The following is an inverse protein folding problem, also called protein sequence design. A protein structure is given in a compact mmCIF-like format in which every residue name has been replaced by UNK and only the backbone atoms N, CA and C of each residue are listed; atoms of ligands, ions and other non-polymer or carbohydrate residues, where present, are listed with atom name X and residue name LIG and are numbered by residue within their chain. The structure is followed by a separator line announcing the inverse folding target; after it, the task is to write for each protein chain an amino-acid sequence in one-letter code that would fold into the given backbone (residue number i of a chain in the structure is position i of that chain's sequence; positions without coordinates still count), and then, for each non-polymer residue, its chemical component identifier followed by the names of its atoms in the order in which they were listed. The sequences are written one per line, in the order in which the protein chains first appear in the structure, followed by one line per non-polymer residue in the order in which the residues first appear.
data_IF_957736530736
#
_entry.id   IF_957736530736
#
_cell.length_a   1.000
_cell.length_b   1.000
_cell.length_c   1.000
_cell.angle_alpha   90.00
_cell.angle_beta   90.00
_cell.angle_gamma   90.00
#
_symmetry.space_group_name_H-M   'P 1'
#
loop_
_entity.id
_entity.type
_entity.pdbx_description
1 polymer ?
#
# COMPACT_ATOMS: atom_id res chain seq x y z
N UNK A 1 -27.79 28.11 12.51
CA UNK A 1 -28.18 26.23 12.01
C UNK A 1 -26.77 26.05 11.32
N UNK A 2 -26.27 25.17 12.67
CA UNK A 2 -24.75 24.58 11.69
C UNK A 2 -25.56 23.24 11.16
N UNK A 3 -25.06 22.91 9.87
CA UNK A 3 -25.24 21.87 9.29
C UNK A 3 -23.61 21.12 9.34
N UNK A 4 -24.16 19.83 9.83
CA UNK A 4 -22.76 18.97 9.71
C UNK A 4 -22.98 18.27 8.85
N UNK A 5 -21.96 18.09 8.00
CA UNK A 5 -21.94 16.34 7.12
C UNK A 5 -20.20 16.92 6.54
N UNK A 6 -19.79 15.63 7.58
CA UNK A 6 -19.64 14.03 7.50
C UNK A 6 -18.09 13.99 6.65
N UNK A 7 -17.48 13.67 7.45
CA UNK A 7 -15.86 13.15 7.30
C UNK A 7 -16.25 11.54 6.95
N UNK A 8 -16.42 10.96 5.76
CA UNK A 8 -16.41 9.37 5.98
C UNK A 8 -14.88 8.94 5.72
N UNK A 9 -14.81 8.34 7.26
CA UNK A 9 -13.32 7.97 8.11
C UNK A 9 -12.89 6.86 6.68
N UNK A 10 -11.70 7.17 6.62
CA UNK A 10 -10.73 6.78 5.52
C UNK A 10 -10.84 5.10 5.64
N UNK A 11 -11.22 4.82 7.04
CA UNK A 11 -11.19 3.52 7.08
C UNK A 11 -12.95 2.56 6.48
N UNK A 12 -13.95 3.61 6.25
CA UNK A 12 -15.09 3.26 5.83
C UNK A 12 -15.13 3.26 4.16
N UNK A 13 -14.10 3.78 3.77
CA UNK A 13 -14.05 3.42 2.25
C UNK A 13 -13.05 2.50 1.77
N UNK A 14 -11.71 2.20 2.80
CA UNK A 14 -11.04 1.25 2.50
C UNK A 14 -11.41 -0.39 2.69
N UNK A 15 -13.23 -0.58 3.34
CA UNK A 15 -14.18 -1.35 3.36
C UNK A 15 -14.70 -1.72 2.79
N UNK A 16 -15.26 -0.50 2.17
CA UNK A 16 -16.43 -0.80 0.95
C UNK A 16 -15.38 -0.92 -0.48
N UNK A 17 -14.12 -0.35 -0.99
CA UNK A 17 -13.75 -0.91 -1.95
C UNK A 17 -13.16 -2.63 -1.55
N UNK A 18 -12.77 -2.75 -0.54
CA UNK A 18 -12.41 -4.33 -0.30
C UNK A 18 -13.59 -5.48 -0.75
N UNK A 19 -14.95 -4.59 -0.22
CA UNK A 19 -16.01 -5.88 -0.73
C UNK A 19 -16.33 -5.60 -2.36
N UNK A 20 -16.13 -4.61 -3.13
CA UNK A 20 -15.94 -4.35 -4.03
C UNK A 20 -14.72 -5.05 -5.39
N UNK A 21 -13.83 -5.21 -4.51
CA UNK A 21 -12.68 -5.77 -5.12
C UNK A 21 -12.01 -6.50 -4.16
N UNK A 22 -12.21 -7.91 -4.06
CA UNK A 22 -11.73 -8.60 -2.70
C UNK A 22 -10.30 -8.62 -2.87
N UNK A 23 -9.89 -7.70 -2.04
CA UNK A 23 -8.28 -7.74 -1.71
C UNK A 23 -7.68 -9.16 -1.25
N UNK A 24 -6.40 -9.87 -2.24
CA UNK A 24 -5.77 -10.74 -2.02
C UNK A 24 -5.04 -10.84 -0.53
N UNK A 25 -4.95 -9.93 0.06
CA UNK A 25 -4.36 -9.04 1.70
C UNK A 25 -5.43 -8.88 2.43
N UNK A 26 -4.97 -9.95 3.60
CA UNK A 26 -5.63 -9.92 4.80
C UNK A 26 -5.52 -8.45 5.32
N UNK A 27 -6.45 -7.64 6.10
CA UNK A 27 -6.42 -6.30 6.69
C UNK A 27 -6.07 -6.59 7.54
N UNK A 28 -5.30 -7.31 8.39
CA UNK A 28 -5.01 -7.45 9.37
C UNK A 28 -3.35 -7.21 9.29
N UNK A 29 -2.72 -7.52 7.75
CA UNK A 29 -1.63 -7.16 7.83
C UNK A 29 -1.86 -5.80 7.30
N UNK A 30 -2.32 -5.18 6.72
CA UNK A 30 -2.49 -3.72 5.93
C UNK A 30 -2.30 -3.04 7.25
N UNK A 31 -3.28 -2.95 8.74
CA UNK A 31 -3.64 -2.16 9.69
C UNK A 31 -2.17 -2.29 10.80
N UNK A 32 -1.46 -3.29 10.62
CA UNK A 32 -0.16 -3.66 11.86
C UNK A 32 1.12 -3.41 11.22
N UNK A 33 1.52 -2.55 10.43
CA UNK A 33 2.70 -2.59 9.51
C UNK A 33 3.86 -2.20 10.16
N UNK A 34 3.68 -1.79 11.46
CA UNK A 34 5.09 -1.20 12.71
C UNK A 34 5.15 -2.27 13.10
N UNK A 35 4.58 -3.49 13.64
CA UNK A 35 4.82 -4.45 14.01
C UNK A 35 5.79 -5.52 13.16
N UNK A 36 5.90 -5.02 11.57
CA UNK A 36 6.63 -6.21 11.10
C UNK A 36 7.67 -6.13 10.77
N UNK A 37 8.44 -7.16 10.55
CA UNK A 37 9.86 -6.91 10.15
C UNK A 37 10.34 -6.63 9.06
N UNK A 38 11.46 -6.36 8.56
CA UNK A 38 11.76 -5.66 7.21
C UNK A 38 11.41 -6.86 6.02
N UNK A 39 12.31 -7.96 6.31
CA UNK A 39 11.83 -8.95 5.63
C UNK A 39 10.07 -8.77 5.54
N UNK A 40 9.12 -9.58 6.55
CA UNK A 40 7.76 -9.36 6.24
C UNK A 40 7.35 -8.07 5.56
N UNK A 41 7.66 -6.63 5.47
CA UNK A 41 7.54 -5.50 4.87
C UNK A 41 7.81 -5.51 3.70
N UNK A 42 8.85 -6.41 3.05
CA UNK A 42 9.35 -6.71 2.09
C UNK A 42 8.41 -7.71 0.85
N UNK A 43 8.16 -8.48 1.83
CA UNK A 43 7.38 -9.66 1.35
C UNK A 43 6.01 -9.62 1.02
N UNK A 44 5.39 -8.17 1.69
CA UNK A 44 4.09 -7.56 1.75
C UNK A 44 3.67 -6.42 0.65
N UNK A 45 5.17 -6.00 0.16
CA UNK A 45 5.57 -4.86 -0.57
C UNK A 45 4.97 -6.07 -2.07
N UNK A 46 5.76 -6.90 -2.02
CA UNK A 46 5.52 -7.96 -3.54
C UNK A 46 4.55 -7.90 -3.75
N UNK A 47 3.38 -8.47 -2.77
CA UNK A 47 2.26 -8.97 -2.90
C UNK A 47 1.43 -7.87 -3.70
N UNK A 48 1.43 -6.63 -2.61
CA UNK A 48 0.70 -5.58 -3.05
C UNK A 48 1.20 -5.10 -4.97
N UNK A 49 2.40 -4.84 -4.95
CA UNK A 49 2.73 -5.11 -6.78
C UNK A 49 2.23 -5.62 -7.33
N UNK A 50 2.33 -7.12 -6.94
CA UNK A 50 1.52 -8.14 -8.00
C UNK A 50 0.00 -8.02 -7.89
N UNK A 51 -1.20 -7.73 -6.88
CA UNK A 51 -2.34 -7.34 -6.91
C UNK A 51 -2.28 -5.83 -8.21
N UNK A 52 -1.28 -4.91 -7.79
CA UNK A 52 -1.66 -4.02 -8.71
C UNK A 52 -1.63 -4.23 -9.87
N UNK A 53 -0.60 -5.28 -10.20
CA UNK A 53 -0.22 -5.67 -11.63
C UNK A 53 -0.99 -6.22 -12.31
N UNK A 54 -1.78 -6.83 -11.67
CA UNK A 54 -3.75 -7.71 -12.12
C UNK A 54 -4.60 -6.62 -12.80
N UNK A 55 -4.73 -6.21 -11.18
CA UNK A 55 -5.48 -4.68 -11.92
C UNK A 55 -5.43 -3.78 -13.03
N UNK A 56 -4.35 -3.21 -12.94
CA UNK A 56 -3.29 -2.81 -14.02
C UNK A 56 -3.64 -3.46 -15.81
N UNK A 57 -3.40 -4.67 -15.16
CA UNK A 57 -3.84 -5.31 -16.92
C UNK A 57 -5.21 -5.37 -16.97
N UNK A 58 -6.34 -5.62 -16.14
CA UNK A 58 -7.40 -5.98 -16.23
C UNK A 58 -8.16 -4.38 -16.77
N UNK A 59 -7.43 -3.25 -16.19
CA UNK A 59 -7.57 -1.81 -16.54
C UNK A 59 -7.12 -1.39 -18.18
N UNK A 60 -5.93 -2.65 -18.18
CA UNK A 60 -5.48 -2.60 -19.41
C UNK A 60 -6.61 -2.80 -21.01
N UNK A 61 -7.40 -3.87 -20.48
CA UNK A 61 -8.20 -4.83 -21.31
C UNK A 61 -9.28 -4.07 -21.66
N UNK A 62 -9.83 -3.73 -20.06
CA UNK A 62 -11.24 -2.89 -20.28
C UNK A 62 -11.17 -2.06 -21.57
N UNK A 63 -10.18 -0.82 -21.19
CA UNK A 63 -9.35 0.61 -22.04
C UNK A 63 -9.40 -0.38 -23.66
N UNK A 64 -8.94 -1.74 -24.11
CA UNK A 64 -8.63 -2.17 -25.31
C UNK A 64 -10.42 -2.03 -25.96
N UNK A 65 -10.63 -2.92 -25.00
CA UNK A 65 -12.31 -3.21 -24.95
C UNK A 65 -13.56 -2.14 -25.63
N UNK A 66 -13.27 -1.36 -25.08
CA UNK A 66 -13.67 0.21 -25.47
C UNK A 66 -12.88 0.48 -26.43
N UNK A 67 -11.93 1.18 -26.78
CA UNK A 67 -11.40 1.14 -27.90
C UNK A 67 -12.27 0.59 -29.44
N UNK A 68 -12.07 -1.00 -29.24
CA UNK A 68 -12.73 -2.05 -30.48
C UNK A 68 -13.99 -1.96 -30.39
N UNK A 69 -14.78 -1.10 -29.63
CA UNK A 69 -16.53 -0.84 -29.87
C UNK A 69 -17.25 -2.36 -29.39
N UNK A 70 -16.27 -3.38 -29.12
CA UNK A 70 -17.14 -4.99 -28.75
C UNK A 70 -17.61 -4.90 -27.47
N UNK A 71 -17.84 -4.38 -26.52
CA UNK A 71 -18.66 -4.13 -25.35
C UNK A 71 -18.65 -3.34 -24.68
N UNK A 72 -20.26 -2.87 -25.22
CA UNK A 72 -20.49 -1.86 -24.55
C UNK A 72 -21.66 -2.05 -22.95
N UNK A 73 -21.18 -2.96 -22.99
CA UNK A 73 -22.45 -3.72 -21.91
C UNK A 73 -21.56 -4.19 -20.48
N UNK A 74 -20.43 -4.14 -20.43
CA UNK A 74 -20.04 -4.23 -19.05
C UNK A 74 -19.36 -3.13 -18.71
N UNK A 75 -20.40 -3.26 -17.31
CA UNK A 75 -20.45 -2.60 -16.24
C UNK A 75 -18.66 -2.47 -15.62
N UNK A 76 -17.89 -2.14 -16.12
CA UNK A 76 -16.63 -2.32 -15.25
C UNK A 76 -16.38 -0.77 -15.16
N UNK A 77 -16.47 -1.02 -13.47
CA UNK A 77 -16.44 0.63 -12.62
C UNK A 77 -14.97 0.76 -12.61
N UNK A 78 -14.39 1.12 -13.50
CA UNK A 78 -13.36 1.61 -13.75
C UNK A 78 -12.86 2.74 -12.32
N UNK A 79 -13.55 3.65 -12.10
CA UNK A 79 -13.30 4.67 -11.39
C UNK A 79 -12.99 3.80 -9.53
N UNK A 80 -13.84 2.85 -9.64
CA UNK A 80 -13.54 2.24 -8.12
C UNK A 80 -12.29 1.10 -8.55
N UNK A 81 -12.20 0.61 -9.69
CA UNK A 81 -10.99 -0.23 -9.78
C UNK A 81 -9.21 0.92 -9.82
N UNK A 82 -9.26 1.97 -9.78
CA UNK A 82 -8.81 3.22 -9.91
C UNK A 82 -8.53 3.15 -8.55
N UNK A 83 -9.49 3.61 -7.95
CA UNK A 83 -9.39 3.77 -6.38
C UNK A 83 -8.65 3.16 -5.73
N UNK A 84 -9.24 1.70 -5.96
CA UNK A 84 -8.06 0.79 -5.51
C UNK A 84 -6.70 0.89 -5.59
N UNK A 85 -6.37 0.97 -6.76
CA UNK A 85 -5.29 1.25 -7.20
C UNK A 85 -4.11 2.27 -6.32
N UNK A 86 -4.95 3.40 -6.49
CA UNK A 86 -4.67 4.52 -5.64
C UNK A 86 -4.30 4.16 -4.05
N UNK A 87 -5.04 3.54 -3.42
CA UNK A 87 -4.90 2.72 -2.20
C UNK A 87 -3.45 1.46 -2.07
N UNK A 88 -3.87 1.01 -2.73
CA UNK A 88 -2.24 0.27 -3.22
C UNK A 88 -1.12 0.99 -2.78
N UNK A 89 -1.06 2.17 -4.28
CA UNK A 89 0.04 3.06 -4.20
C UNK A 89 0.11 3.42 -2.82
N UNK A 90 -0.76 3.89 -2.13
CA UNK A 90 -0.26 4.75 -0.44
C UNK A 90 0.20 3.69 -0.07
N UNK A 91 -0.41 2.42 0.00
CA UNK A 91 0.20 1.46 1.01
C UNK A 91 1.57 0.90 0.91
N UNK A 92 2.34 0.96 -0.48
CA UNK A 92 3.52 0.50 -0.90
C UNK A 92 4.24 1.63 -0.43
N UNK A 93 4.01 3.29 -0.77
CA UNK A 93 4.58 4.70 -0.32
C UNK A 93 4.61 4.09 1.67
N UNK A 94 3.62 3.52 2.52
CA UNK A 94 3.72 3.14 3.93
C UNK A 94 4.94 2.39 4.07
N UNK A 95 4.82 1.15 3.17
CA UNK A 95 5.73 0.11 3.28
C UNK A 95 7.35 0.53 3.33
N UNK A 96 7.31 1.43 2.23
CA UNK A 96 9.05 1.97 2.03
C UNK A 96 9.10 2.65 2.88
N UNK A 97 8.45 4.09 3.76
CA UNK A 97 8.55 4.50 4.94
C UNK A 97 9.34 4.17 6.12
N UNK A 98 8.84 2.90 6.39
CA UNK A 98 8.57 2.01 7.13
C UNK A 98 10.01 1.13 7.34
N UNK A 99 10.58 0.70 6.32
CA UNK A 99 11.45 0.34 5.60
C UNK A 99 12.83 1.13 6.04
N UNK A 100 12.75 2.10 5.10
CA UNK A 100 14.07 3.39 5.93
C UNK A 100 13.62 3.73 6.89
N UNK A 101 12.54 3.56 7.88
CA UNK A 101 12.64 4.47 9.40
C UNK A 101 13.37 2.70 10.17
N UNK A 102 12.93 1.49 9.81
CA UNK A 102 13.85 0.35 10.69
C UNK A 102 15.26 0.59 10.45
N UNK A 103 15.78 0.60 9.46
CA UNK A 103 17.36 0.83 8.99
C UNK A 103 18.00 1.51 9.26
N UNK A 104 16.97 2.92 9.56
CA UNK A 104 17.75 4.01 10.06
C UNK A 104 18.07 3.98 11.06
N UNK A 105 17.26 3.23 12.09
CA UNK A 105 16.88 2.65 13.80
C UNK A 105 18.29 1.80 13.56
N UNK A 106 18.47 1.08 12.86
CA UNK A 106 19.43 -0.07 12.92
C UNK A 106 20.79 0.47 12.72
N UNK A 107 21.23 1.30 11.96
CA UNK A 107 22.19 2.19 11.62
C UNK A 107 22.81 2.93 12.87
N UNK A 108 21.86 3.28 13.74
CA UNK A 108 22.01 3.99 14.73
C UNK A 108 22.33 3.41 16.26
N UNK A 109 21.55 2.46 16.46
CA UNK A 109 22.17 1.16 17.44
C UNK A 109 23.06 0.41 16.91
N UNK A 110 24.19 0.95 16.03
CA UNK A 110 25.29 0.30 15.27
C UNK A 110 26.17 1.17 15.47
N UNK A 111 26.39 2.26 15.51
CA UNK A 111 27.21 3.25 15.77
C UNK A 111 27.44 4.07 17.45
N UNK A 112 28.69 3.50 17.40
CA UNK A 112 30.36 4.08 18.09
C UNK A 112 30.07 3.85 19.53
N UNK A 113 30.36 3.00 19.93
CA UNK A 113 31.54 3.27 21.43
C UNK A 113 32.87 2.69 20.73
N UNK A 114 33.18 3.97 20.10
CA UNK A 114 34.74 4.47 20.13
C UNK A 114 34.72 4.62 21.49
N UNK A 115 35.47 3.75 22.62
CA UNK A 115 36.37 3.87 23.49
C UNK A 115 37.68 4.13 23.45
N UNK A 116 37.86 5.56 23.08
CA UNK A 116 39.36 6.10 23.44
C UNK A 116 40.43 5.72 24.74
N UNK A 117 41.09 4.85 24.18
CA UNK A 117 42.12 4.39 24.97
C UNK A 117 43.45 5.76 25.36
N UNK A 118 43.06 6.33 26.94
CA UNK A 118 43.49 7.16 27.03
C UNK A 118 45.22 7.04 27.11
N UNK A 119 45.61 5.61 26.75
CA UNK A 119 47.40 5.72 26.80
C UNK A 119 48.18 5.51 25.87
N UNK A 120 48.30 6.95 25.46
CA UNK A 120 49.40 7.12 24.39
C UNK A 120 50.37 7.78 25.21
N UNK A 121 51.28 7.41 25.83
CA UNK A 121 52.47 7.69 26.83
C UNK A 121 53.40 8.75 25.54
#
# INVERSE_FOLDING_TARGET
MSSMHGGTKPAALELKLQNIHPSILPREMLQNLDRLTVEALCALGREIIQDLLIRAMNLFSVMKLSVSNTNRNAPIDVESIMTYCQNLFSKLAEIRIRIDLKRSAEANENGTTVELNPNIG
#
